data_IF_635013833682
#
_entry.id   IF_635013833682
#
_cell.length_a   1.000
_cell.length_b   1.000
_cell.length_c   1.000
_cell.angle_alpha   90.00
_cell.angle_beta   90.00
_cell.angle_gamma   90.00
#
_symmetry.space_group_name_H-M   'P 1'
#
loop_
_entity.id
_entity.type
_entity.pdbx_description
1 polymer ?
#
# COMPACT_ATOMS: atom_id res chain seq x y z
N UNK A 1 7.92 19.99 9.44
CA UNK A 1 8.21 19.64 11.30
C UNK A 1 6.35 19.24 11.75
N UNK A 2 6.04 18.41 12.78
CA UNK A 2 5.10 17.73 13.37
C UNK A 2 4.73 19.07 14.22
N UNK A 3 3.72 19.55 14.59
CA UNK A 3 3.45 20.44 15.59
C UNK A 3 3.74 19.99 17.15
N UNK A 4 3.26 18.43 16.72
CA UNK A 4 3.46 17.53 18.49
C UNK A 4 3.80 16.59 17.68
N UNK A 5 4.74 15.47 18.26
CA UNK A 5 5.04 13.87 17.94
C UNK A 5 5.03 13.80 19.06
N UNK A 6 4.71 12.33 18.79
CA UNK A 6 4.94 11.00 19.78
C UNK A 6 4.99 9.53 19.20
N UNK A 7 4.89 8.30 20.21
CA UNK A 7 4.72 7.33 19.84
C UNK A 7 3.56 6.19 20.17
N UNK A 8 3.33 5.55 19.83
CA UNK A 8 2.26 4.58 20.17
C UNK A 8 2.86 3.27 20.36
N UNK A 9 3.24 2.66 21.85
CA UNK A 9 3.51 0.99 21.85
C UNK A 9 2.45 0.30 22.49
N UNK A 10 1.21 0.62 23.18
CA UNK A 10 0.25 0.37 23.68
C UNK A 10 -0.68 0.83 23.85
N UNK A 11 -1.43 0.44 24.64
CA UNK A 11 -3.38 0.88 24.52
C UNK A 11 -3.29 2.38 25.44
N UNK A 12 -2.33 1.73 26.98
CA UNK A 12 -2.12 3.10 27.37
C UNK A 12 -1.84 4.17 27.13
N UNK A 13 -0.48 4.01 26.35
CA UNK A 13 0.07 5.15 25.42
C UNK A 13 -1.30 5.56 24.49
N UNK A 14 -2.11 5.21 23.68
CA UNK A 14 -2.81 5.69 22.86
C UNK A 14 -4.22 6.29 23.99
N UNK A 15 -4.47 6.10 25.05
CA UNK A 15 -5.41 6.74 26.14
C UNK A 15 -4.98 8.19 26.81
N UNK A 16 -3.75 7.85 26.44
CA UNK A 16 -2.74 9.51 27.44
C UNK A 16 -2.68 9.76 25.64
N UNK A 17 -2.48 9.40 24.50
CA UNK A 17 -2.81 10.56 23.32
C UNK A 17 -3.57 11.03 22.99
N UNK A 18 -4.96 10.21 23.96
CA UNK A 18 -6.52 10.82 23.46
C UNK A 18 -6.84 12.05 24.48
N UNK A 19 -6.20 11.97 25.79
CA UNK A 19 -6.17 12.52 26.39
C UNK A 19 -5.62 14.06 26.42
N UNK A 20 -4.14 14.05 26.06
CA UNK A 20 -3.35 15.02 25.19
C UNK A 20 -4.10 15.66 24.04
N UNK A 21 -4.43 15.36 23.26
CA UNK A 21 -5.42 15.71 22.27
C UNK A 21 -6.69 16.77 22.63
N UNK A 22 -7.65 16.00 23.14
CA UNK A 22 -8.39 16.43 23.97
C UNK A 22 -8.20 17.89 24.87
N UNK A 23 -6.99 17.56 25.37
CA UNK A 23 -6.58 19.38 26.46
C UNK A 23 -5.72 19.97 25.26
N UNK A 24 -5.32 19.96 24.44
CA UNK A 24 -4.57 20.58 23.70
C UNK A 24 -5.48 20.84 21.81
N UNK A 25 -6.48 20.66 22.00
CA UNK A 25 -7.54 20.36 21.05
C UNK A 25 -7.00 20.46 19.68
N UNK A 26 -6.14 19.58 19.62
CA UNK A 26 -5.66 19.29 18.40
C UNK A 26 -5.85 17.79 17.49
N UNK A 27 -5.64 18.25 16.73
CA UNK A 27 -6.02 16.95 15.06
C UNK A 27 -4.86 15.69 15.79
N UNK A 28 -5.52 14.69 15.70
CA UNK A 28 -4.54 13.12 15.72
C UNK A 28 -4.15 12.60 13.98
N UNK A 29 -2.44 12.07 13.89
CA UNK A 29 -2.69 11.66 12.40
C UNK A 29 -1.85 10.73 12.79
N UNK A 30 -1.96 9.63 12.78
CA UNK A 30 -1.06 8.08 13.27
C UNK A 30 -0.86 7.80 11.96
N UNK A 31 0.59 7.03 12.31
CA UNK A 31 1.45 7.05 10.97
C UNK A 31 2.28 5.59 11.04
N UNK A 32 2.40 4.86 10.19
CA UNK A 32 3.15 3.84 10.61
C UNK A 32 4.79 3.99 10.20
N UNK A 33 5.37 3.58 8.77
CA UNK A 33 6.64 3.52 8.49
C UNK A 33 6.82 5.21 7.54
N UNK A 34 5.65 5.44 7.39
CA UNK A 34 5.50 6.80 6.69
C UNK A 34 5.84 6.74 4.56
N UNK A 35 5.43 5.26 4.28
CA UNK A 35 6.05 4.92 3.23
C UNK A 35 4.84 5.36 2.03
N UNK A 36 4.21 6.42 2.03
CA UNK A 36 2.74 6.46 1.22
C UNK A 36 2.06 7.76 1.77
N UNK A 37 2.89 8.47 2.09
CA UNK A 37 2.83 9.79 2.80
C UNK A 37 3.67 10.83 2.13
N UNK A 38 3.19 12.07 2.32
CA UNK A 38 3.60 13.25 1.64
C UNK A 38 3.41 14.69 2.56
N UNK A 39 4.55 14.66 3.16
CA UNK A 39 4.64 15.38 4.59
C UNK A 39 4.66 17.17 4.15
N UNK A 40 3.40 18.27 4.43
CA UNK A 40 4.23 19.76 4.26
C UNK A 40 5.55 19.86 5.11
N UNK A 41 6.07 21.14 4.92
CA UNK A 41 7.03 21.67 5.53
C UNK A 41 6.64 21.87 7.12
N UNK A 42 5.10 21.96 7.41
CA UNK A 42 4.40 22.06 8.71
C UNK A 42 3.38 20.76 8.57
N UNK A 43 3.03 20.29 9.57
CA UNK A 43 2.19 18.84 9.77
C UNK A 43 1.43 19.99 10.98
N UNK A 44 0.24 20.41 11.07
CA UNK A 44 -0.38 21.13 12.18
C UNK A 44 -1.11 19.92 13.03
N UNK A 45 -1.40 19.77 14.23
CA UNK A 45 -1.52 18.91 14.75
C UNK A 45 -0.58 17.97 15.40
N UNK A 46 -1.01 17.00 16.46
CA UNK A 46 -0.71 15.56 16.57
C UNK A 46 -0.36 14.59 16.10
N UNK A 47 1.25 13.90 15.47
CA UNK A 47 1.65 13.34 14.68
C UNK A 47 2.34 12.20 15.66
N UNK A 48 1.54 11.18 15.41
CA UNK A 48 1.73 9.72 16.54
C UNK A 48 2.63 8.83 15.69
N UNK A 49 3.81 8.18 15.55
CA UNK A 49 4.57 6.69 15.07
C UNK A 49 3.39 5.58 15.72
N UNK A 50 3.17 4.76 15.42
CA UNK A 50 2.36 3.29 15.80
C UNK A 50 3.88 2.36 15.92
N UNK A 51 4.39 2.14 17.33
CA UNK A 51 5.48 1.06 16.87
C UNK A 51 5.38 0.06 17.74
N UNK A 52 4.27 -0.48 17.95
CA UNK A 52 3.78 -1.64 18.89
C UNK A 52 3.80 -2.81 18.11
N UNK A 53 4.84 -3.82 18.64
CA UNK A 53 5.09 -4.98 17.79
C UNK A 53 4.98 -6.45 18.45
N UNK A 54 4.90 -7.32 17.49
CA UNK A 54 4.59 -8.58 18.50
C UNK A 54 3.84 -9.20 17.18
N UNK A 55 4.06 -10.66 17.08
CA UNK A 55 3.23 -11.64 16.45
C UNK A 55 2.76 -12.97 17.47
N UNK A 56 1.81 -13.09 17.48
CA UNK A 56 0.48 -14.38 18.24
C UNK A 56 0.58 -15.01 17.09
N UNK A 57 0.76 -16.69 16.92
CA UNK A 57 -0.36 -17.28 16.64
C UNK A 57 -1.37 -17.39 17.78
N UNK A 58 -2.58 -17.67 17.10
CA UNK A 58 -4.13 -17.70 18.13
C UNK A 58 -4.94 -19.36 17.69
N UNK A 59 -4.44 -19.72 16.64
CA UNK A 59 -4.74 -21.31 15.79
C UNK A 59 -3.86 -21.71 14.95
N UNK A 60 -3.80 -23.22 15.61
CA UNK A 60 -3.02 -23.63 14.51
C UNK A 60 -3.83 -25.07 14.05
N UNK A 61 -4.35 -24.67 12.84
CA UNK A 61 -5.15 -25.99 12.28
C UNK A 61 -4.26 -26.77 11.26
N UNK A 62 -4.90 -27.85 10.72
CA UNK A 62 -3.90 -28.60 9.86
C UNK A 62 -3.39 -27.99 8.81
N UNK A 63 -4.56 -26.91 8.29
CA UNK A 63 -4.75 -26.41 6.74
C UNK A 63 -3.87 -25.19 6.74
N UNK A 64 -4.06 -24.42 7.91
CA UNK A 64 -4.05 -22.98 7.78
C UNK A 64 -4.52 -22.87 9.48
N UNK A 65 -3.58 -21.24 9.52
CA UNK A 65 -2.83 -20.51 10.73
C UNK A 65 -3.78 -19.45 11.06
N UNK A 66 -4.44 -19.00 12.17
CA UNK A 66 -4.34 -17.53 12.69
C UNK A 66 -3.69 -16.81 13.55
N UNK A 67 -2.81 -16.08 13.18
CA UNK A 67 -1.97 -15.35 13.13
C UNK A 67 -2.49 -13.32 13.56
N UNK A 68 -2.09 -12.71 14.14
CA UNK A 68 -2.29 -11.56 15.33
C UNK A 68 -0.98 -10.96 15.27
N UNK A 69 -0.75 -9.93 14.27
CA UNK A 69 -0.15 -9.46 14.07
C UNK A 69 0.04 -7.58 14.93
N UNK A 70 0.57 -7.31 15.27
CA UNK A 70 0.66 -5.62 15.94
C UNK A 70 1.15 -4.98 14.76
N UNK A 71 0.24 -3.80 14.93
CA UNK A 71 0.22 -2.53 14.09
C UNK A 71 1.65 -2.23 13.57
N UNK A 72 2.78 -1.86 14.31
CA UNK A 72 4.24 -1.37 14.11
C UNK A 72 4.93 -2.75 13.53
N UNK A 73 4.52 -3.68 13.57
CA UNK A 73 5.33 -4.51 12.57
C UNK A 73 5.70 -4.00 11.55
N UNK A 74 7.40 -4.64 10.85
CA UNK A 74 7.36 -4.18 9.75
C UNK A 74 6.58 -5.34 8.95
N UNK A 75 5.99 -4.83 7.44
CA UNK A 75 5.43 -5.94 6.39
C UNK A 75 6.23 -6.91 5.98
N UNK A 76 7.41 -6.10 5.17
CA UNK A 76 8.20 -7.25 4.68
C UNK A 76 8.74 -7.82 5.41
N UNK A 77 9.33 -7.71 6.20
CA UNK A 77 10.07 -8.64 7.29
C UNK A 77 8.94 -9.64 8.31
N UNK A 78 7.85 -9.50 8.31
CA UNK A 78 6.49 -10.08 8.99
C UNK A 78 5.99 -11.25 7.64
N UNK A 79 6.17 -10.63 6.17
CA UNK A 79 6.19 -11.73 5.30
C UNK A 79 7.02 -12.77 5.48
N UNK A 80 8.51 -12.35 5.48
CA UNK A 80 9.46 -13.54 5.30
C UNK A 80 9.81 -14.11 6.17
N UNK A 81 9.04 -14.29 7.68
CA UNK A 81 8.97 -14.29 8.70
C UNK A 81 7.80 -15.59 8.66
N UNK A 82 6.81 -15.11 8.02
CA UNK A 82 5.81 -16.43 7.76
C UNK A 82 6.10 -17.27 6.70
N UNK A 83 6.62 -17.04 5.86
CA UNK A 83 7.28 -17.70 4.86
C UNK A 83 8.87 -18.97 5.29
N UNK A 84 9.59 -18.31 6.50
CA UNK A 84 10.07 -19.52 7.17
C UNK A 84 9.05 -20.08 7.99
N UNK A 85 8.18 -19.82 8.92
CA UNK A 85 6.76 -20.56 9.48
C UNK A 85 6.14 -21.59 8.35
N UNK A 86 5.99 -21.39 7.53
CA UNK A 86 5.81 -22.51 6.61
C UNK A 86 3.79 -21.53 6.44
N UNK A 87 3.93 -20.56 6.87
CA UNK A 87 2.59 -20.05 6.83
C UNK A 87 2.54 -19.24 5.32
N UNK A 88 2.02 -19.64 4.55
CA UNK A 88 1.71 -18.79 2.73
C UNK A 88 0.25 -18.33 2.78
N UNK A 89 0.50 -17.43 1.93
CA UNK A 89 -0.67 -16.67 0.65
C UNK A 89 0.50 -15.35 0.79
N UNK A 90 1.17 -14.78 1.84
CA UNK A 90 1.50 -13.02 1.63
C UNK A 90 2.71 -13.14 0.52
N UNK A 91 3.04 -14.23 -0.58
CA UNK A 91 4.35 -14.20 -0.83
C UNK A 91 4.63 -12.87 -2.42
N UNK A 92 3.18 -12.96 -2.59
CA UNK A 92 3.03 -11.59 -4.00
C UNK A 92 2.56 -10.54 -3.44
N UNK A 93 3.02 -10.21 -1.96
CA UNK A 93 2.85 -8.65 -1.21
C UNK A 93 4.44 -8.66 -0.33
N UNK A 94 5.65 -8.95 -0.42
CA UNK A 94 6.60 -8.76 -0.70
C UNK A 94 7.28 -7.93 -0.93
N UNK A 95 8.28 -7.17 -0.43
CA UNK A 95 8.81 -5.82 -0.60
C UNK A 95 7.89 -4.90 -0.70
N UNK A 96 6.78 -5.14 0.00
CA UNK A 96 5.77 -3.71 -0.15
C UNK A 96 6.26 -2.96 1.19
N UNK A 97 6.53 -1.44 0.86
CA UNK A 97 6.84 -0.95 2.07
C UNK A 97 6.42 -0.62 2.82
N UNK A 98 6.40 -0.03 4.55
CA UNK A 98 5.54 0.06 5.03
C UNK A 98 5.49 -0.79 6.42
N UNK A 99 4.37 -0.70 7.68
CA UNK A 99 4.09 -1.61 8.55
C UNK A 99 2.86 -2.23 8.32
N UNK A 100 2.67 -3.71 9.15
CA UNK A 100 1.38 -4.17 9.44
C UNK A 100 -0.07 -3.52 9.35
N UNK A 101 0.18 -2.46 10.27
CA UNK A 101 -1.00 -1.76 10.65
C UNK A 101 -1.29 -0.69 9.73
N UNK A 102 -0.58 -0.65 8.92
CA UNK A 102 -0.55 0.02 7.69
C UNK A 102 -1.07 -0.34 6.11
N UNK A 103 -1.23 -1.59 6.38
CA UNK A 103 -1.70 -2.66 5.17
C UNK A 103 -3.04 -2.91 5.19
N UNK A 104 -3.89 -2.50 5.72
CA UNK A 104 -5.27 -2.75 5.70
C UNK A 104 -5.85 -1.35 5.37
N UNK A 105 -5.73 -0.08 5.45
CA UNK A 105 -5.47 1.27 5.53
C UNK A 105 -5.84 1.41 4.10
N UNK A 106 -5.01 1.04 3.05
CA UNK A 106 -5.95 1.01 1.46
C UNK A 106 -5.49 -0.03 0.62
N UNK A 107 -5.92 -1.47 1.61
CA UNK A 107 -6.24 -2.91 0.90
C UNK A 107 -4.74 -3.06 0.27
N UNK A 108 -3.68 -3.36 0.80
CA UNK A 108 -2.23 -3.30 -0.20
C UNK A 108 -2.26 -4.22 -1.04
N UNK A 109 -1.51 -4.25 -2.13
CA UNK A 109 -2.09 -5.33 -3.08
C UNK A 109 -1.00 -5.13 -3.97
N UNK A 110 -0.28 -6.36 -4.58
CA UNK A 110 0.55 -6.28 -5.33
C UNK A 110 0.85 -7.71 -6.42
N UNK A 111 0.91 -8.10 -7.75
CA UNK A 111 1.22 -9.40 -8.25
C UNK A 111 -0.25 -10.40 -8.28
N UNK A 112 -1.38 -9.95 -8.37
CA UNK A 112 -2.64 -10.63 -8.43
C UNK A 112 -2.85 -10.68 -6.67
N UNK A 113 -2.58 -10.41 -5.78
CA UNK A 113 -2.69 -10.18 -4.24
C UNK A 113 -3.17 -9.46 -3.73
N UNK A 114 -4.15 -9.30 -2.89
CA UNK A 114 -4.52 -8.06 -1.74
C UNK A 114 -4.58 -8.10 -0.14
N UNK A 115 -4.02 -7.45 0.24
CA UNK A 115 -4.29 -8.16 1.99
C UNK A 115 -5.01 -8.52 2.44
N UNK A 116 -6.41 -8.27 2.03
CA UNK A 116 -7.88 -8.28 2.77
C UNK A 116 -7.95 -9.85 2.29
N UNK A 117 -7.38 -10.85 0.84
CA UNK A 117 -8.06 -11.76 0.49
C UNK A 117 -7.54 -12.79 1.88
N UNK A 118 -6.24 -12.15 3.27
CA UNK A 118 -5.61 -12.75 3.83
C UNK A 118 -6.36 -12.42 5.78
N UNK A 119 -6.77 -11.23 5.09
CA UNK A 119 -7.36 -10.64 6.67
C UNK A 119 -9.07 -11.46 7.37
N UNK A 120 -8.59 -11.74 8.55
CA UNK A 120 -10.21 -12.49 9.45
C UNK A 120 -10.55 -11.38 10.03
N UNK A 121 -9.35 -10.23 10.47
CA UNK A 121 -10.43 -9.23 11.37
C UNK A 121 -9.08 -8.43 11.69
N UNK A 122 -9.77 -7.01 11.92
CA UNK A 122 -8.41 -5.74 12.08
C UNK A 122 -9.23 -5.42 13.49
N UNK A 123 -7.60 -5.69 14.53
CA UNK A 123 -8.12 -4.77 15.66
C UNK A 123 -7.52 -3.13 15.85
N UNK A 124 -8.53 -2.79 16.35
CA UNK A 124 -8.61 -1.36 16.31
C UNK A 124 -8.81 -0.81 17.80
N UNK A 125 -8.50 0.22 18.05
CA UNK A 125 -8.78 1.74 18.92
C UNK A 125 -9.25 2.87 18.22
N UNK A 126 -10.85 2.94 19.03
CA UNK A 126 -11.71 3.91 18.67
C UNK A 126 -11.23 5.36 19.13
N UNK A 127 -11.72 6.76 19.00
CA UNK A 127 -11.82 8.35 19.28
C UNK A 127 -12.44 8.25 20.95
N UNK A 128 -12.80 7.17 21.22
CA UNK A 128 -13.52 7.10 23.14
C UNK A 128 -12.06 6.32 23.95
N UNK A 129 -11.10 5.69 22.91
CA UNK A 129 -10.15 5.13 23.73
C UNK A 129 -10.52 3.48 23.98
N UNK A 130 -11.74 3.12 23.15
CA UNK A 130 -11.97 1.51 23.30
C UNK A 130 -11.53 0.52 22.48
N UNK A 131 -11.24 -0.58 22.62
CA UNK A 131 -10.47 -1.54 21.62
C UNK A 131 -11.97 -2.52 21.23
N UNK A 132 -11.94 -2.65 20.08
CA UNK A 132 -12.83 -3.16 18.89
C UNK A 132 -11.66 -3.91 18.04
N UNK A 133 -12.60 -5.17 17.93
CA UNK A 133 -12.31 -5.74 16.57
C UNK A 133 -13.25 -5.69 15.35
N UNK A 134 -12.92 -5.69 14.43
CA UNK A 134 -13.82 -5.38 12.94
C UNK A 134 -13.42 -6.88 12.36
N UNK A 135 -14.33 -7.10 12.04
CA UNK A 135 -14.52 -8.42 10.85
C UNK A 135 -13.94 -7.87 9.48
N UNK A 136 -13.69 -8.38 8.64
CA UNK A 136 -13.33 -8.18 7.08
C UNK A 136 -13.95 -7.67 6.48
N UNK A 137 -15.37 -8.40 6.80
CA UNK A 137 -16.63 -7.50 6.26
C UNK A 137 -16.98 -6.25 6.27
N UNK A 138 -16.77 -5.79 7.73
CA UNK A 138 -17.02 -4.27 8.45
C UNK A 138 -15.45 -3.75 7.96
N UNK A 139 -14.37 -3.94 7.79
CA UNK A 139 -13.77 -3.42 7.36
C UNK A 139 -13.73 -2.79 5.20
N UNK A 140 -14.79 -3.25 5.33
CA UNK A 140 -15.42 -2.66 3.89
C UNK A 140 -14.44 -2.41 2.83
N UNK A 141 -13.02 -3.36 2.61
CA UNK A 141 -12.21 -3.69 1.56
C UNK A 141 -12.49 -3.30 0.22
N UNK A 142 -12.24 -2.28 -0.85
CA UNK A 142 -12.17 -2.63 -1.83
C UNK A 142 -10.63 -2.41 -2.55
N UNK A 143 -10.69 -1.97 -4.21
CA UNK A 143 -9.42 -1.80 -4.60
C UNK A 143 -8.89 -0.27 -4.12
N UNK A 144 -7.71 -0.74 -3.30
CA UNK A 144 -6.99 0.31 -2.63
C UNK A 144 -8.26 1.32 -1.84
N UNK A 145 -9.00 0.55 -0.93
CA UNK A 145 -10.33 1.58 -0.18
C UNK A 145 -10.08 0.37 0.74
N UNK A 146 -10.26 1.15 1.89
CA UNK A 146 -11.06 -0.06 3.23
C UNK A 146 -12.03 1.01 4.12
N UNK A 147 -12.89 0.89 4.78
CA UNK A 147 -13.28 2.14 6.09
C UNK A 147 -12.28 2.75 6.72
N UNK A 148 -11.39 2.46 7.04
CA UNK A 148 -10.22 3.19 7.91
C UNK A 148 -9.62 4.32 6.84
N UNK A 149 -9.89 4.54 5.56
CA UNK A 149 -9.45 5.83 4.88
C UNK A 149 -10.67 7.02 5.26
N UNK A 150 -11.90 6.22 5.09
CA UNK A 150 -13.25 6.98 5.76
C UNK A 150 -13.21 7.65 7.44
N UNK A 151 -12.99 6.62 7.63
CA UNK A 151 -13.73 6.64 8.91
C UNK A 151 -11.70 7.24 9.77
N UNK A 152 -11.67 8.42 10.15
CA UNK A 152 -10.58 8.60 10.78
C UNK A 152 -9.92 8.86 12.20
N UNK A 153 -11.47 8.33 12.60
CA UNK A 153 -11.29 8.39 14.53
C UNK A 153 -10.48 6.78 14.34
N UNK A 154 -10.79 5.86 13.68
CA UNK A 154 -9.95 4.57 14.12
C UNK A 154 -8.99 4.45 13.98
N UNK A 155 -8.34 4.08 14.94
CA UNK A 155 -6.73 3.86 14.98
C UNK A 155 -6.12 2.36 14.82
N UNK A 156 -5.05 1.62 13.91
CA UNK A 156 -4.87 0.00 13.65
C UNK A 156 -4.09 0.16 14.49
N UNK A 157 -4.58 -1.31 15.69
CA UNK A 157 -3.66 -1.62 16.44
C UNK A 157 -2.73 -2.88 16.06
N UNK A 158 -3.93 -3.64 15.43
CA UNK A 158 -3.36 -5.30 15.33
C UNK A 158 -4.29 -5.72 13.85
N UNK A 159 -3.48 -7.22 13.03
CA UNK A 159 -4.11 -7.53 11.74
C UNK A 159 -4.36 -8.91 12.42
N UNK A 160 -5.19 -9.41 12.42
CA UNK A 160 -5.69 -11.14 12.35
C UNK A 160 -5.53 -11.86 11.50
N UNK A 161 -4.63 -12.36 10.54
CA UNK A 161 -4.33 -12.98 9.02
C UNK A 161 -4.52 -14.37 9.59
N UNK A 162 -5.52 -14.72 8.60
CA UNK A 162 -5.48 -16.06 8.10
C UNK A 162 -4.74 -17.27 7.52
N UNK A 163 -3.47 -17.51 7.55
CA UNK A 163 -2.46 -18.08 6.34
C UNK A 163 -2.55 -19.55 6.29
N UNK A 164 -2.06 -19.88 4.81
CA UNK A 164 -2.24 -20.84 4.58
C UNK A 164 -0.68 -22.14 5.03
N UNK A 165 -0.91 -23.88 5.40
CA UNK A 165 0.52 -24.28 6.01
C UNK A 165 0.55 -25.07 4.03
N UNK A 166 -0.58 -25.07 3.57
CA UNK A 166 -0.19 -25.64 1.96
C UNK A 166 -0.05 -25.02 0.93
N UNK A 167 1.31 -25.22 0.83
CA UNK A 167 1.62 -24.59 -0.33
C UNK A 167 1.16 -23.84 -1.77
N UNK A 168 0.58 -22.87 -2.16
CA UNK A 168 -0.18 -22.92 -3.32
C UNK A 168 -0.12 -21.36 -3.81
N UNK A 169 1.63 -21.22 -4.31
CA UNK A 169 1.65 -20.30 -4.60
C UNK A 169 0.87 -19.84 -5.85
N UNK A 170 0.71 -18.38 -5.72
CA UNK A 170 -0.10 -17.73 -6.98
C UNK A 170 0.80 -16.97 -8.08
N UNK A 171 0.92 -17.50 -8.87
CA UNK A 171 1.53 -16.95 -10.24
C UNK A 171 1.10 -16.34 -11.17
N UNK A 172 -0.31 -16.15 -11.45
CA UNK A 172 -1.20 -15.59 -12.60
C UNK A 172 -0.62 -14.63 -12.85
N UNK A 173 -0.08 -13.44 -12.55
CA UNK A 173 0.20 -12.05 -12.73
C UNK A 173 1.18 -12.32 -13.99
N UNK A 174 1.48 -11.47 -15.08
CA UNK A 174 2.06 -11.97 -16.23
C UNK A 174 3.78 -11.76 -15.55
N UNK A 175 4.16 -11.10 -15.35
CA UNK A 175 5.73 -10.52 -14.68
C UNK A 175 6.15 -11.71 -13.76
N UNK A 176 5.28 -12.43 -13.14
CA UNK A 176 5.54 -13.40 -12.19
C UNK A 176 5.98 -14.74 -13.06
N UNK A 177 4.70 -15.24 -13.92
CA UNK A 177 4.71 -15.88 -14.91
C UNK A 177 5.69 -15.89 -15.71
N UNK A 178 5.90 -15.41 -16.47
CA UNK A 178 7.17 -15.00 -17.20
C UNK A 178 8.22 -14.95 -16.76
N UNK A 179 8.57 -14.56 -15.58
CA UNK A 179 9.80 -14.80 -14.88
C UNK A 179 10.61 -16.16 -14.05
N UNK A 180 9.14 -17.42 -14.23
CA UNK A 180 8.74 -18.46 -13.48
C UNK A 180 8.77 -19.21 -14.70
N UNK A 181 9.11 -18.57 -16.27
CA UNK A 181 8.83 -19.62 -17.37
C UNK A 181 9.89 -20.82 -17.66
N UNK A 182 9.36 -22.02 -18.03
CA UNK A 182 10.62 -23.06 -17.62
C UNK A 182 11.03 -23.90 -16.60
N UNK A 183 10.31 -23.38 -15.65
CA UNK A 183 10.24 -24.48 -14.35
C UNK A 183 9.61 -25.15 -14.30
N UNK A 184 9.49 -26.46 -13.91
CA UNK A 184 8.61 -27.42 -13.51
C UNK A 184 7.94 -26.84 -12.72
N UNK A 185 6.44 -26.94 -12.49
CA UNK A 185 5.26 -26.12 -11.95
C UNK A 185 5.55 -26.93 -10.41
N UNK A 186 5.65 -28.18 -10.19
CA UNK A 186 6.02 -28.90 -9.09
C UNK A 186 7.33 -28.23 -8.28
N UNK A 187 7.97 -27.64 -8.83
CA UNK A 187 9.12 -27.08 -8.27
C UNK A 187 8.95 -25.27 -7.77
N UNK A 188 7.80 -25.39 -8.11
CA UNK A 188 7.55 -23.47 -7.45
C UNK A 188 6.90 -23.49 -6.69
N UNK A 189 7.90 -22.86 -5.45
CA UNK A 189 7.06 -23.16 -4.19
C UNK A 189 7.24 -21.32 -3.61
N UNK A 190 6.17 -21.46 -2.84
CA UNK A 190 6.17 -19.89 -2.43
C UNK A 190 7.36 -18.75 -1.62
N UNK A 191 8.64 -19.74 -1.61
CA UNK A 191 9.99 -18.80 -1.28
C UNK A 191 10.35 -18.72 -2.48
N UNK A 192 9.92 -19.35 -3.05
CA UNK A 192 10.63 -19.06 -4.92
C UNK A 192 9.92 -18.16 -5.67
N UNK A 193 8.66 -17.71 -5.60
CA UNK A 193 7.62 -16.62 -5.94
C UNK A 193 8.07 -15.47 -5.25
N UNK A 194 8.49 -15.51 -3.95
CA UNK A 194 8.54 -14.45 -3.42
C UNK A 194 9.96 -13.58 -3.54
N UNK A 195 10.84 -14.59 -3.73
CA UNK A 195 12.06 -14.31 -4.37
C UNK A 195 12.37 -13.50 -5.50
N UNK A 196 11.41 -14.26 -6.76
CA UNK A 196 11.15 -13.75 -7.86
C UNK A 196 10.54 -11.93 -8.02
N UNK A 197 9.69 -11.96 -7.16
CA UNK A 197 8.55 -10.74 -6.73
C UNK A 197 9.75 -10.06 -6.06
N UNK A 198 10.63 -10.18 -5.40
CA UNK A 198 11.54 -9.22 -4.61
C UNK A 198 12.46 -9.23 -5.58
N UNK A 199 13.26 -9.47 -6.39
CA UNK A 199 14.29 -9.30 -7.85
C UNK A 199 13.52 -8.51 -8.73
N UNK A 200 12.11 -8.38 -9.14
CA UNK A 200 11.41 -7.66 -10.14
C UNK A 200 11.01 -6.57 -9.71
N UNK A 201 11.00 -6.48 -8.22
CA UNK A 201 10.75 -5.15 -7.73
C UNK A 201 11.94 -4.25 -7.50
N UNK A 202 12.77 -4.97 -7.13
CA UNK A 202 13.96 -4.32 -7.30
C UNK A 202 15.24 -4.04 -8.43
N UNK A 203 14.27 -4.55 -9.21
CA UNK A 203 15.12 -4.46 -11.07
C UNK A 203 14.22 -3.07 -11.16
N UNK A 204 12.84 -2.96 -11.18
CA UNK A 204 11.91 -1.60 -11.67
C UNK A 204 11.79 -0.64 -10.54
N UNK A 205 12.04 -0.60 -9.43
CA UNK A 205 11.48 0.30 -8.43
C UNK A 205 12.34 0.99 -7.74
N UNK A 206 12.20 2.58 -7.17
CA UNK A 206 14.03 2.98 -6.85
C UNK A 206 13.62 2.40 -5.45
N UNK A 207 14.95 2.46 -4.74
CA UNK A 207 15.10 2.44 -3.67
C UNK A 207 14.61 3.60 -2.96
N UNK A 208 13.56 4.07 -1.87
CA UNK A 208 13.30 4.80 -1.20
C UNK A 208 14.49 5.74 -0.41
N UNK A 209 15.66 5.30 0.13
CA UNK A 209 16.67 5.58 0.74
C UNK A 209 17.40 6.67 -0.31
N UNK A 210 17.81 6.00 -1.17
CA UNK A 210 18.59 6.71 -2.48
C UNK A 210 17.76 7.24 -3.28
N UNK A 211 16.93 7.17 -3.45
CA UNK A 211 15.42 8.35 -4.28
C UNK A 211 14.58 8.70 -4.02
N UNK A 212 13.95 9.42 -2.80
CA UNK A 212 12.96 10.02 -1.79
C UNK A 212 11.64 9.77 -2.97
N UNK A 213 11.10 8.76 -2.64
CA UNK A 213 9.65 8.44 -3.25
C UNK A 213 9.13 7.67 -2.24
N UNK A 214 7.53 7.76 -3.05
CA UNK A 214 6.09 7.59 -2.01
C UNK A 214 5.18 5.82 -2.52
N UNK A 215 6.58 5.25 -3.16
CA UNK A 215 5.71 3.99 -4.60
C UNK A 215 5.23 4.95 -5.74
N UNK A 216 4.16 3.99 -5.79
CA UNK A 216 3.05 4.31 -7.25
C UNK A 216 1.94 5.68 -6.40
N UNK A 217 2.11 6.68 -7.39
CA UNK A 217 1.86 8.00 -6.74
C UNK A 217 0.95 8.23 -7.29
N UNK A 218 0.11 6.95 -8.38
CA UNK A 218 -1.58 7.22 -9.19
C UNK A 218 -1.74 5.45 -8.55
N UNK A 219 -3.35 5.56 -8.36
CA UNK A 219 -4.05 4.82 -8.52
C UNK A 219 -4.40 3.91 -10.24
N UNK A 220 -4.30 2.89 -10.67
CA UNK A 220 -4.61 2.30 -11.45
C UNK A 220 -6.09 2.73 -11.59
N UNK A 221 -6.89 3.02 -13.15
CA UNK A 221 -7.94 3.78 -13.07
C UNK A 221 -8.86 2.62 -13.70
N UNK A 222 -10.10 2.75 -12.74
CA UNK A 222 -11.29 1.64 -12.94
C UNK A 222 -11.85 2.45 -14.19
N UNK A 223 -12.15 1.92 -15.33
CA UNK A 223 -13.15 2.26 -16.67
C UNK A 223 -14.22 1.51 -16.34
N UNK A 224 -15.50 2.36 -16.79
CA UNK A 224 -16.56 1.88 -17.69
C UNK A 224 -16.40 0.91 -18.68
N UNK A 225 -16.86 0.20 -19.27
CA UNK A 225 -17.34 -0.30 -20.61
C UNK A 225 -16.93 0.58 -21.94
N UNK A 226 -17.60 1.75 -22.17
CA UNK A 226 -17.16 2.50 -23.24
C UNK A 226 -16.15 3.53 -22.89
N UNK A 227 -14.77 3.37 -21.82
CA UNK A 227 -13.92 3.83 -21.80
C UNK A 227 -12.99 2.83 -21.80
N UNK A 228 -13.15 1.68 -21.70
CA UNK A 228 -12.32 0.25 -21.70
C UNK A 228 -12.16 -0.07 -23.23
N UNK A 229 -13.43 0.04 -24.38
CA UNK A 229 -13.62 -0.02 -25.76
C UNK A 229 -12.81 0.74 -26.06
N UNK A 230 -12.63 2.45 -25.97
CA UNK A 230 -11.97 3.49 -26.47
C UNK A 230 -10.75 3.36 -26.20
N UNK A 231 -10.25 3.14 -25.71
CA UNK A 231 -8.40 2.83 -24.78
C UNK A 231 -7.92 1.58 -25.40
N UNK A 232 -8.56 0.48 -25.85
CA UNK A 232 -8.66 -0.75 -26.60
C UNK A 232 -7.86 -0.20 -27.90
N UNK A 233 -8.99 0.56 -28.69
CA UNK A 233 -9.10 1.15 -30.00
C UNK A 233 -8.07 1.30 -30.59
N UNK A 234 -7.45 2.31 -29.44
CA UNK A 234 -5.71 3.18 -29.47
C UNK A 234 -4.62 2.61 -29.14
N UNK A 235 -4.97 1.54 -28.49
CA UNK A 235 -4.01 -0.04 -28.67
C UNK A 235 -3.34 0.06 -27.15
N UNK A 236 -4.20 0.61 -26.25
CA UNK A 236 -3.76 0.55 -24.12
C UNK A 236 -4.56 -1.17 -24.23
N UNK A 237 -3.77 -1.39 -23.23
CA UNK A 237 -3.84 -2.74 -22.58
C UNK A 237 -4.90 -2.38 -21.65
N UNK A 238 -6.27 -2.54 -21.56
CA UNK A 238 -7.34 -3.08 -20.61
C UNK A 238 -7.33 -4.21 -20.23
N UNK A 239 -7.72 -4.38 -18.33
CA UNK A 239 -7.57 -5.83 -17.89
C UNK A 239 -9.34 -5.70 -17.56
N UNK A 240 -9.61 -6.63 -17.99
CA UNK A 240 -11.07 -7.09 -16.96
C UNK A 240 -11.03 -7.58 -15.64
N UNK A 241 -12.08 -6.99 -14.92
CA UNK A 241 -12.29 -7.36 -13.61
C UNK A 241 -13.73 -7.97 -13.03
N UNK A 242 -13.95 -8.46 -12.38
CA UNK A 242 -15.19 -8.55 -11.77
C UNK A 242 -16.09 -7.49 -11.58
N UNK A 243 -15.66 -6.47 -11.25
CA UNK A 243 -16.84 -5.16 -11.40
C UNK A 243 -16.41 -3.74 -12.30
N UNK A 244 -16.10 -4.23 -13.42
CA UNK A 244 -15.93 -3.54 -14.44
C UNK A 244 -14.64 -3.66 -15.02
N UNK A 245 -13.55 -2.79 -15.80
CA UNK A 245 -11.68 -2.87 -16.27
C UNK A 245 -11.18 -1.87 -15.64
N UNK A 246 -9.71 -2.44 -15.80
CA UNK A 246 -8.93 -1.48 -15.25
C UNK A 246 -7.42 -1.25 -16.11
N UNK A 247 -7.35 0.01 -15.91
CA UNK A 247 -5.85 0.32 -17.10
C UNK A 247 -4.09 0.43 -16.37
N UNK A 248 -3.59 0.33 -16.83
CA UNK A 248 -2.07 0.53 -15.77
C UNK A 248 -1.74 2.37 -16.15
N UNK A 249 -2.14 2.34 -14.89
CA UNK A 249 -1.96 4.24 -14.96
C UNK A 249 0.05 4.06 -15.93
N UNK A 250 0.51 3.45 -15.33
CA UNK A 250 2.08 3.62 -15.91
C UNK A 250 2.53 3.68 -17.19
N UNK A 251 1.11 2.82 -17.67
CA UNK A 251 1.01 2.72 -18.97
C UNK A 251 0.45 3.88 -19.93
N UNK A 252 -0.30 4.32 -19.11
CA UNK A 252 -1.21 6.15 -19.54
C UNK A 252 0.16 7.13 -19.49
N UNK A 253 0.81 6.76 -18.43
CA UNK A 253 1.74 8.23 -17.99
C UNK A 253 2.84 8.08 -19.12
N UNK A 254 3.66 6.75 -19.25
CA UNK A 254 4.02 6.66 -20.55
C UNK A 254 3.60 6.90 -21.51
N UNK A 255 2.79 6.69 -22.29
CA UNK A 255 2.29 6.92 -23.33
C UNK A 255 1.63 8.57 -23.94
N UNK A 256 1.34 8.91 -22.57
CA UNK A 256 1.39 10.25 -22.35
C UNK A 256 2.62 11.31 -22.60
N UNK A 257 3.93 10.30 -22.65
CA UNK A 257 4.99 10.95 -23.06
C UNK A 257 5.76 12.24 -21.51
N UNK A 258 5.06 11.72 -19.95
CA UNK A 258 5.15 12.23 -19.03
C UNK A 258 6.45 11.51 -18.58
N UNK A 259 7.31 10.58 -18.98
CA UNK A 259 8.84 10.45 -18.72
C UNK A 259 9.56 11.21 -18.88
N UNK A 260 9.28 12.38 -20.33
CA UNK A 260 10.11 13.33 -20.44
C UNK A 260 9.62 14.80 -20.00
N UNK A 261 8.86 14.62 -18.75
CA UNK A 261 8.31 15.73 -18.36
C UNK A 261 9.77 15.73 -16.74
N UNK A 262 10.70 16.52 -16.86
CA UNK A 262 11.56 16.92 -16.16
C UNK A 262 11.20 18.30 -15.26
N UNK A 263 11.27 18.38 -13.91
CA UNK A 263 11.18 19.28 -13.41
C UNK A 263 13.05 19.53 -12.70
N UNK A 264 13.74 20.46 -12.18
CA UNK A 264 14.73 20.36 -11.76
C UNK A 264 14.67 19.32 -10.40
N UNK A 265 13.46 19.63 -9.81
CA UNK A 265 13.36 18.53 -8.43
C UNK A 265 12.59 17.51 -8.51
N UNK A 266 11.69 17.49 -9.41
CA UNK A 266 10.74 16.12 -9.27
C UNK A 266 10.99 15.42 -10.79
N UNK A 267 10.97 14.09 -10.61
CA UNK A 267 10.64 12.99 -12.56
C UNK A 267 10.24 12.36 -12.46
N UNK A 268 9.44 11.76 -13.06
CA UNK A 268 9.42 10.13 -13.73
C UNK A 268 10.20 9.42 -13.13
N UNK A 269 10.57 8.61 -12.82
CA UNK A 269 11.52 7.40 -12.32
C UNK A 269 11.38 6.57 -14.13
N UNK A 270 12.56 6.36 -14.83
CA UNK A 270 12.70 5.74 -15.88
C UNK A 270 12.10 4.52 -16.10
N UNK A 271 12.08 3.77 -14.97
CA UNK A 271 11.71 2.05 -15.52
C UNK A 271 10.31 1.71 -14.95
N UNK A 272 9.56 2.93 -13.91
CA UNK A 272 8.55 2.78 -13.52
C UNK A 272 7.71 4.55 -13.58
N UNK A 273 7.14 4.50 -14.83
CA UNK A 273 6.85 6.22 -14.47
C UNK A 273 5.74 6.45 -13.18
N UNK A 274 5.28 5.30 -13.06
CA UNK A 274 3.97 5.80 -11.95
C UNK A 274 5.11 5.86 -10.52
N UNK A 275 5.72 6.28 -10.58
CA UNK A 275 7.02 6.66 -9.30
C UNK A 275 7.67 7.81 -9.47
N UNK A 276 6.70 8.74 -8.34
CA UNK A 276 7.52 10.40 -8.83
C UNK A 276 8.63 10.19 -7.91
N UNK A 277 10.24 10.82 -7.80
CA UNK A 277 11.17 11.29 -7.52
C UNK A 277 10.97 12.13 -7.09
N UNK A 278 11.43 12.86 -5.61
CA UNK A 278 11.60 14.35 -5.28
C UNK A 278 12.96 14.33 -5.02
N UNK A 279 13.74 14.89 -6.29
CA UNK A 279 15.50 14.61 -6.13
C UNK A 279 15.71 15.62 -4.88
N UNK A 280 15.04 16.62 -5.01
CA UNK A 280 15.56 17.76 -3.62
C UNK A 280 14.67 17.89 -2.57
N UNK A 281 13.95 16.82 -1.87
CA UNK A 281 13.58 17.01 -0.54
C UNK A 281 12.48 18.11 -0.94
N UNK A 282 12.17 18.82 -2.00
CA UNK A 282 11.09 19.98 -1.53
C UNK A 282 9.50 20.09 -1.39
N UNK A 283 9.27 21.07 -1.11
CA UNK A 283 7.81 21.29 -1.02
C UNK A 283 6.89 20.37 -1.31
N UNK A 284 5.79 19.80 -0.39
CA UNK A 284 4.61 18.96 -0.72
C UNK A 284 3.69 19.37 -1.70
N UNK A 285 3.80 20.71 -1.79
CA UNK A 285 2.84 22.08 -3.41
C UNK A 285 3.80 21.56 -4.13
N UNK A 286 5.19 21.74 -4.53
CA UNK A 286 5.55 21.82 -5.50
C UNK A 286 5.30 19.83 -6.29
N UNK A 287 5.57 19.00 -5.33
CA UNK A 287 5.69 17.80 -5.79
C UNK A 287 4.08 17.48 -6.08
N UNK A 288 3.23 17.94 -5.26
CA UNK A 288 1.71 18.48 -5.86
C UNK A 288 1.72 18.84 -7.54
N UNK A 289 2.00 20.17 -7.38
CA UNK A 289 2.47 20.85 -8.64
C UNK A 289 3.00 19.83 -9.90
N UNK A 290 4.09 19.03 -10.09
CA UNK A 290 4.37 18.16 -10.91
C UNK A 290 3.32 17.18 -11.15
N UNK A 291 2.55 16.71 -10.20
CA UNK A 291 1.99 15.42 -10.07
C UNK A 291 0.85 15.78 -11.06
N UNK A 292 0.49 17.24 -10.51
CA UNK A 292 -1.04 17.86 -11.62
C UNK A 292 -0.23 18.15 -13.38
N UNK A 293 0.58 18.77 -13.36
CA UNK A 293 1.34 18.29 -14.60
C UNK A 293 1.02 17.07 -15.95
N UNK A 294 1.49 15.57 -14.95
CA UNK A 294 1.21 14.43 -15.65
C UNK A 294 -0.29 13.94 -15.35
N UNK A 295 -1.00 14.38 -14.44
CA UNK A 295 -2.63 14.30 -14.53
C UNK A 295 -3.74 15.16 -15.58
N UNK A 296 -3.33 16.58 -16.21
CA UNK A 296 -3.40 17.15 -17.07
C UNK A 296 -3.00 16.84 -18.69
N UNK A 297 -1.62 15.93 -18.66
CA UNK A 297 -1.23 15.40 -20.27
C UNK A 297 -2.09 14.03 -20.10
N UNK A 298 -2.21 13.54 -19.15
CA UNK A 298 -3.06 11.92 -19.14
C UNK A 298 -4.62 12.20 -20.03
N UNK A 299 -5.21 13.00 -19.10
CA UNK A 299 -6.62 13.71 -19.19
C UNK A 299 -6.99 14.16 -20.67
N UNK A 300 -6.07 15.26 -21.08
CA UNK A 300 -5.61 15.63 -22.26
C UNK A 300 -5.71 14.66 -23.29
N UNK A 301 -4.85 13.51 -23.30
CA UNK A 301 -4.41 12.60 -24.26
C UNK A 301 -5.68 11.73 -24.32
N UNK A 302 -5.91 10.97 -23.02
CA UNK A 302 -6.50 9.86 -23.00
C UNK A 302 -8.45 9.85 -22.41
N UNK A 303 -8.61 11.17 -21.82
CA UNK A 303 -9.58 11.75 -21.20
C UNK A 303 -10.14 10.96 -19.64
N UNK A 304 -8.50 10.35 -18.97
CA UNK A 304 -9.05 9.19 -18.02
C UNK A 304 -8.33 10.42 -16.67
N UNK A 305 -8.85 10.21 -15.85
CA UNK A 305 -8.37 10.91 -14.85
C UNK A 305 -7.79 9.52 -13.73
N UNK A 306 -6.37 10.33 -13.24
CA UNK A 306 -5.78 9.63 -12.27
C UNK A 306 -5.75 9.97 -11.15
N UNK A 307 -6.19 9.16 -9.47
CA UNK A 307 -6.20 9.53 -8.68
C UNK A 307 -5.04 9.16 -8.00
N UNK A 308 -4.71 10.15 -6.99
CA UNK A 308 -3.36 10.31 -6.15
C UNK A 308 -3.95 8.95 -5.27
N UNK A 309 -2.96 8.21 -4.84
CA UNK A 309 -2.51 7.03 -4.15
C UNK A 309 -1.89 7.53 -2.43
N UNK A 310 -0.54 8.46 -2.30
CA UNK A 310 -0.74 8.56 -1.29
C UNK A 310 -1.21 9.88 -0.55
N UNK A 311 -1.09 9.82 0.62
CA UNK A 311 -1.99 11.44 1.52
C UNK A 311 -1.25 12.44 1.47
N UNK A 312 -1.32 13.29 1.18
CA UNK A 312 -0.33 14.38 1.50
C UNK A 312 -1.24 15.14 3.27
N UNK A 313 0.37 15.06 3.92
CA UNK A 313 -0.08 15.41 5.65
C UNK A 313 0.14 16.87 5.26
N UNK A 314 -1.28 17.91 6.06
CA UNK A 314 -0.91 19.41 5.91
C UNK A 314 -1.36 19.88 7.05
#
# INVERSE_FOLDING_TARGET
MAEYGARISSHDDYLEILSFRKKHRVGLKVVGEGSNIIPSRSVRGLVVKMIRTGIRQLEDGDDTVLVEVSAGENWNDFVFFALEKGWYGLENLVKIPGSVGAAPIQNIGAYGAEVADFIEYVLVWDALGNERTLSRDECLFGYRSSIFQCDTELTVAGVGLRLGKIPKPNISYPDVSNALSGRPESSITPKIVASKIAEIRSAKLPDPKTYPNVGSFFKNPLLDEADAERLREIGLTVFSQDSGYKISAAELIDRAGCKDLTDEHVYCWPKQPLVLINKSAISSSEVRAFAEKVRSRVLEKFRVHLTYEPKFFE
#
